data_IF_727087242631
#
_entry.id   IF_727087242631
#
_cell.length_a   1.000
_cell.length_b   1.000
_cell.length_c   1.000
_cell.angle_alpha   90.00
_cell.angle_beta   90.00
_cell.angle_gamma   90.00
#
_symmetry.space_group_name_H-M   'P 1'
#
loop_
_entity.id
_entity.type
_entity.pdbx_description
1 polymer ?
#
# COMPACT_ATOMS: atom_id res chain seq x y z
N UNK A 1 -10.01 -3.61 7.79
CA UNK A 1 -8.59 -3.04 7.12
C UNK A 1 -8.87 -2.94 6.01
N UNK A 2 -9.29 -4.29 4.85
CA UNK A 2 -9.38 -3.74 3.52
C UNK A 2 -9.86 -2.80 3.50
N UNK A 3 -11.35 -1.94 3.56
CA UNK A 3 -11.60 -0.79 3.65
C UNK A 3 -10.58 0.23 3.45
N UNK A 4 -9.87 0.58 4.69
CA UNK A 4 -8.64 1.66 4.67
C UNK A 4 -7.60 1.26 3.26
N UNK A 5 -7.61 0.30 2.82
CA UNK A 5 -6.75 0.16 1.46
C UNK A 5 -7.33 1.03 0.16
N UNK A 6 -8.81 -0.08 0.02
CA UNK A 6 -9.67 0.67 -0.38
C UNK A 6 -10.18 2.11 -0.46
N UNK A 7 -9.86 2.98 0.71
CA UNK A 7 -9.92 4.16 0.69
C UNK A 7 -9.24 4.71 0.18
N UNK A 8 -7.43 4.33 0.58
CA UNK A 8 -6.69 5.00 -0.09
C UNK A 8 -6.44 4.70 -1.82
N UNK A 9 -6.98 3.82 -2.33
CA UNK A 9 -7.20 3.05 -3.61
C UNK A 9 -8.29 4.21 -4.49
N UNK A 10 -9.22 4.08 -3.38
CA UNK A 10 -10.24 5.20 -4.75
C UNK A 10 -9.90 6.76 -4.16
N UNK A 11 -9.44 7.10 -3.49
CA UNK A 11 -8.49 8.43 -4.04
C UNK A 11 -7.41 8.63 -4.98
N UNK A 12 -6.48 7.24 -5.33
CA UNK A 12 -5.46 7.28 -5.80
C UNK A 12 -6.00 7.12 -7.22
N UNK A 13 -7.68 6.31 -7.71
CA UNK A 13 -7.98 6.14 -9.23
C UNK A 13 -9.15 7.53 -9.29
N UNK A 14 -9.43 8.48 -8.47
CA UNK A 14 -9.71 9.70 -8.15
C UNK A 14 -8.90 10.91 -9.09
N UNK A 15 -7.80 10.60 -8.19
CA UNK A 15 -6.34 11.27 -8.67
C UNK A 15 -5.87 10.90 -10.10
N UNK A 16 -6.41 9.77 -10.60
CA UNK A 16 -5.67 9.28 -11.83
C UNK A 16 -4.24 8.88 -11.61
N UNK A 17 -3.77 8.56 -11.02
CA UNK A 17 -2.74 7.88 -10.15
C UNK A 17 -2.79 6.15 -10.42
N UNK A 18 -3.39 5.55 -10.03
CA UNK A 18 -3.66 4.00 -9.90
C UNK A 18 -4.73 3.73 -10.84
N UNK A 19 -4.81 2.62 -11.36
CA UNK A 19 -5.45 1.90 -12.70
C UNK A 19 -6.43 0.57 -11.80
N UNK A 20 -5.54 -0.45 -11.75
CA UNK A 20 -5.39 -1.62 -11.54
C UNK A 20 -4.98 -1.99 -10.15
N UNK A 21 -5.12 -3.24 -9.34
CA UNK A 21 -4.96 -3.82 -8.63
C UNK A 21 -4.90 -5.20 -8.54
N UNK A 22 -4.55 -6.05 -7.53
CA UNK A 22 -4.52 -7.41 -7.14
C UNK A 22 -4.43 -7.61 -5.68
N UNK A 23 -4.73 -8.72 -5.12
CA UNK A 23 -5.13 -9.39 -3.91
C UNK A 23 -4.85 -10.88 -3.95
N UNK A 24 -3.25 -10.69 -3.48
CA UNK A 24 -2.37 -12.49 -3.10
C UNK A 24 -2.63 -12.79 -2.10
N UNK A 25 -3.81 -13.76 -1.93
CA UNK A 25 -4.04 -13.87 -0.27
C UNK A 25 -3.16 -16.05 -0.03
N UNK A 26 -1.94 -15.75 0.27
CA UNK A 26 -0.92 -16.52 0.18
C UNK A 26 -1.24 -16.54 1.96
N UNK A 27 -0.68 -18.09 1.96
CA UNK A 27 -0.53 -18.73 3.50
C UNK A 27 -0.25 -17.97 4.46
N UNK A 28 1.10 -17.38 4.14
CA UNK A 28 1.78 -16.91 5.31
C UNK A 28 1.57 -15.04 5.07
N UNK A 29 1.24 -14.61 4.29
CA UNK A 29 0.76 -12.92 4.12
C UNK A 29 0.38 -12.68 3.14
N UNK A 30 -0.74 -11.54 3.19
CA UNK A 30 -1.72 -11.44 2.05
C UNK A 30 -1.20 -9.97 1.27
N UNK A 31 -0.69 -9.84 0.29
CA UNK A 31 -0.48 -9.03 -0.66
C UNK A 31 -1.67 -8.14 -1.26
N UNK A 32 -1.34 -6.76 -1.59
CA UNK A 32 -2.36 -5.87 -2.21
C UNK A 32 -1.40 -5.45 -3.19
N UNK A 33 -1.24 -5.35 -4.25
CA UNK A 33 -0.40 -5.02 -5.72
C UNK A 33 -1.51 -3.94 -6.53
N UNK A 34 -0.62 -2.44 -6.37
CA UNK A 34 -1.35 -1.74 -6.81
C UNK A 34 -0.49 -1.49 -8.47
N UNK A 35 -1.20 -0.90 -9.47
CA UNK A 35 -1.03 -0.99 -11.04
C UNK A 35 -0.86 0.85 -11.18
N UNK A 36 -0.36 1.16 -12.12
CA UNK A 36 -0.32 2.11 -12.99
C UNK A 36 -1.29 1.95 -14.07
N UNK A 37 -0.91 0.43 -14.86
CA UNK A 37 -1.18 -0.06 -16.39
C UNK A 37 -1.49 -1.60 -15.93
N UNK A 38 -2.46 -1.80 -16.84
CA UNK A 38 -2.10 -3.68 -16.41
C UNK A 38 -1.28 -4.46 -16.70
N UNK A 39 0.05 -3.99 -17.68
CA UNK A 39 1.20 -4.78 -17.55
C UNK A 39 2.50 -4.06 -17.47
N UNK A 40 2.40 -3.11 -16.02
CA UNK A 40 3.74 -2.63 -15.65
C UNK A 40 3.84 -3.31 -14.44
N UNK A 41 5.36 -2.95 -13.71
CA UNK A 41 5.45 -4.01 -12.42
C UNK A 41 4.37 -2.88 -11.47
N UNK A 42 4.32 -3.66 -10.37
CA UNK A 42 3.59 -3.07 -9.16
C UNK A 42 4.35 -1.80 -8.62
N UNK A 43 3.37 -0.19 -8.49
CA UNK A 43 4.20 0.67 -8.47
C UNK A 43 4.01 0.69 -6.73
N UNK A 44 3.29 -0.28 -6.36
CA UNK A 44 3.53 -0.45 -4.98
C UNK A 44 3.07 -1.94 -4.19
N UNK A 45 3.21 -2.31 -3.22
CA UNK A 45 2.96 -3.52 -2.44
C UNK A 45 2.95 -3.33 -1.14
N UNK A 46 1.63 -3.63 -0.76
CA UNK A 46 0.93 -3.22 0.45
C UNK A 46 1.08 -4.54 1.28
N UNK A 47 2.00 -5.45 2.02
CA UNK A 47 1.95 -6.62 2.67
C UNK A 47 0.98 -6.75 4.22
N UNK A 48 0.38 -8.11 4.40
CA UNK A 48 0.51 -8.10 5.91
C UNK A 48 0.98 -9.55 5.95
N UNK A 49 2.12 -9.45 7.08
CA UNK A 49 2.34 -11.02 7.22
C UNK A 49 2.64 -10.81 9.11
N UNK A 50 1.05 -11.61 9.01
CA UNK A 50 0.63 -11.94 11.22
C UNK A 50 2.22 -12.50 11.77
N UNK A 51 3.03 -13.08 10.72
CA UNK A 51 4.20 -13.72 11.95
C UNK A 51 5.29 -12.49 12.55
N UNK A 52 5.00 -11.81 11.25
CA UNK A 52 5.82 -10.33 11.98
C UNK A 52 5.35 -9.32 12.72
N UNK A 53 3.96 -9.46 13.05
CA UNK A 53 3.37 -8.77 14.43
C UNK A 53 3.48 -8.63 15.87
N UNK A 54 4.22 -9.41 16.24
CA UNK A 54 4.88 -9.48 17.15
C UNK A 54 6.75 -8.93 16.96
N UNK A 55 6.77 -8.78 16.01
CA UNK A 55 8.21 -8.52 15.57
C UNK A 55 8.70 -7.08 15.72
N UNK A 56 7.92 -6.58 13.95
CA UNK A 56 8.88 -5.26 13.51
C UNK A 56 7.30 -4.71 13.01
N UNK A 57 6.14 -5.53 13.32
CA UNK A 57 4.60 -4.82 12.88
C UNK A 57 4.11 -5.81 11.39
N UNK A 58 2.61 -5.97 11.96
CA UNK A 58 2.31 -6.97 10.36
C UNK A 58 2.30 -6.36 9.49
N UNK A 59 2.61 -5.12 9.20
CA UNK A 59 2.02 -3.98 7.58
C UNK A 59 3.47 -3.29 7.36
N UNK A 60 3.69 -3.50 5.60
CA UNK A 60 4.64 -2.74 5.00
C UNK A 60 4.33 -2.76 3.61
N UNK A 61 4.78 -1.49 3.24
CA UNK A 61 4.93 -0.91 2.00
C UNK A 61 5.64 -0.59 1.42
N UNK A 62 5.78 -1.63 0.04
CA UNK A 62 6.90 -1.74 -0.78
C UNK A 62 6.76 -0.72 -1.98
N UNK A 63 7.96 -0.45 -2.71
CA UNK A 63 7.99 0.38 -4.31
C UNK A 63 8.56 -1.18 -4.71
N UNK A 64 8.39 -0.74 -6.20
CA UNK A 64 8.39 -2.11 -7.33
C UNK A 64 9.74 -2.66 -7.23
N UNK A 65 11.42 -2.09 -6.82
CA UNK A 65 12.30 -2.52 -6.86
C UNK A 65 12.61 -3.52 -5.65
N UNK A 66 11.54 -3.63 -4.51
CA UNK A 66 11.44 -4.02 -3.12
C UNK A 66 12.05 -3.51 -2.04
N UNK A 67 12.02 -2.27 -2.55
CA UNK A 67 12.57 -1.05 -1.34
C UNK A 67 11.39 -1.17 -0.66
N UNK A 68 11.21 -1.40 0.83
CA UNK A 68 10.04 -1.29 1.77
C UNK A 68 10.40 0.97 2.62
N UNK A 69 9.46 0.86 1.76
CA UNK A 69 8.98 2.34 2.11
C UNK A 69 8.50 2.51 3.52
N UNK A 70 7.42 2.10 4.12
CA UNK A 70 7.50 2.09 5.40
C UNK A 70 6.92 0.53 6.00
N UNK A 71 7.02 0.75 7.28
CA UNK A 71 6.18 -0.87 8.01
C UNK A 71 5.91 -0.27 9.20
N UNK A 72 4.86 -0.99 9.74
CA UNK A 72 4.49 -0.81 11.38
C UNK A 72 3.42 -1.69 11.32
N UNK A 73 2.86 -1.63 12.95
CA UNK A 73 1.87 -2.67 13.54
C UNK A 73 0.41 -1.53 12.93
N UNK A 74 0.42 -0.29 12.76
CA UNK A 74 -0.51 0.38 12.25
C UNK A 74 -0.96 0.40 11.21
N UNK A 75 -1.97 -0.30 10.29
CA UNK A 75 -2.24 -0.33 8.38
C UNK A 75 -2.33 1.35 8.29
N UNK A 76 -3.00 2.32 9.42
CA UNK A 76 -3.53 3.68 8.24
C UNK A 76 -2.27 4.58 8.64
N UNK A 77 -1.06 4.15 10.03
CA UNK A 77 0.43 5.15 9.55
C UNK A 77 1.02 4.88 8.46
N UNK A 78 1.15 3.54 8.16
CA UNK A 78 1.99 2.66 6.96
C UNK A 78 1.12 3.46 5.08
N UNK A 79 -0.09 3.08 5.54
CA UNK A 79 -0.32 3.51 4.08
C UNK A 79 -0.05 4.81 3.55
N UNK A 80 0.18 6.34 5.16
CA UNK A 80 0.55 7.25 4.98
C UNK A 80 1.39 7.89 4.18
N UNK A 81 2.52 6.60 3.75
CA UNK A 81 3.35 7.23 2.54
C UNK A 81 2.88 7.22 1.54
N UNK A 82 1.92 6.49 1.18
CA UNK A 82 1.11 6.33 -0.46
C UNK A 82 0.21 7.53 -0.98
N UNK A 83 -0.25 8.53 0.13
CA UNK A 83 -1.07 9.34 0.03
C UNK A 83 -0.16 11.09 -0.27
N UNK A 84 1.12 10.95 -0.25
CA UNK A 84 1.46 11.99 -0.35
C UNK A 84 1.82 13.10 0.66
N UNK A 85 3.27 14.02 0.68
CA UNK A 85 2.75 14.98 1.42
C UNK A 85 1.56 15.99 1.64
N UNK A 86 0.68 15.92 1.92
CA UNK A 86 -0.41 17.19 2.00
C UNK A 86 0.18 18.13 1.22
N UNK A 87 -0.35 18.79 -0.09
CA UNK A 87 0.07 19.32 -0.26
C UNK A 87 -0.53 21.01 0.32
N UNK A 88 0.10 21.80 0.57
CA UNK A 88 0.14 22.86 1.49
C UNK A 88 -0.84 23.83 -0.03
N UNK A 89 -2.05 23.84 0.15
CA UNK A 89 -2.47 24.59 -0.62
C UNK A 89 -2.23 26.40 -0.16
N UNK A 90 -1.21 27.13 -0.65
CA UNK A 90 -0.78 28.00 -0.34
C UNK A 90 -1.60 28.88 -0.49
N UNK A 91 -2.01 30.09 0.42
CA UNK A 91 -3.00 30.94 0.90
C UNK A 91 -3.36 32.21 -0.06
#
# INVERSE_FOLDING_TARGET
ELTAILAVYGRKVACGEWRDYAIDLGRDKAVFSVFRRTSEVPLFRIEKSPKLARKQGAYSVMAPAGLILKRGPDLVRVLSVLEGRPRLVGA
#
